data_IF_064522038944
#
_entry.id   IF_064522038944
#
_cell.length_a   1.000
_cell.length_b   1.000
_cell.length_c   1.000
_cell.angle_alpha   90.00
_cell.angle_beta   90.00
_cell.angle_gamma   90.00
#
_symmetry.space_group_name_H-M   'P 1'
#
loop_
_entity.id
_entity.type
_entity.pdbx_description
1 polymer ?
#
# COMPACT_ATOMS: atom_id res chain seq x y z
N UNK A 1 12.65 14.91 5.57
CA UNK A 1 11.96 14.99 6.05
C UNK A 1 12.11 13.38 6.65
N UNK A 2 12.64 13.50 7.86
CA UNK A 2 12.34 11.62 8.87
C UNK A 2 11.12 11.63 9.80
N UNK A 3 10.49 10.53 8.98
CA UNK A 3 9.35 10.33 9.91
C UNK A 3 9.31 9.23 10.98
N UNK A 4 9.34 9.34 11.65
CA UNK A 4 9.27 8.59 12.61
C UNK A 4 7.85 8.23 13.19
N UNK A 5 8.16 6.74 12.72
CA UNK A 5 6.65 5.61 12.86
C UNK A 5 6.82 4.92 14.23
N UNK A 6 5.54 4.62 14.91
CA UNK A 6 5.30 3.72 16.25
C UNK A 6 4.30 3.06 15.23
N UNK A 7 3.89 1.97 16.85
CA UNK A 7 3.15 0.36 16.64
C UNK A 7 1.37 1.88 16.61
N UNK A 8 1.26 2.17 17.21
CA UNK A 8 0.02 2.82 16.75
C UNK A 8 -0.40 3.61 15.84
N UNK A 9 0.43 3.84 14.87
CA UNK A 9 0.83 4.72 13.50
C UNK A 9 -0.35 3.60 12.65
N UNK A 10 -0.99 4.20 11.66
CA UNK A 10 -1.63 3.69 10.51
C UNK A 10 -1.60 4.63 9.19
N UNK A 11 -0.97 3.41 8.55
CA UNK A 11 -0.90 3.94 7.04
C UNK A 11 -1.36 3.15 6.05
N UNK A 12 -2.74 4.09 5.39
CA UNK A 12 -3.28 3.84 4.06
C UNK A 12 -3.09 4.44 3.25
N UNK A 13 -2.98 3.34 2.10
CA UNK A 13 -2.47 3.72 0.86
C UNK A 13 -3.28 2.86 -0.42
N UNK A 14 -3.26 3.61 -1.71
CA UNK A 14 -4.53 2.94 -2.67
C UNK A 14 -3.78 2.09 -3.68
N UNK A 15 -4.16 1.70 -4.87
CA UNK A 15 -3.66 1.76 -6.06
C UNK A 15 -2.83 2.76 -6.93
N UNK A 16 -3.77 3.25 -6.52
CA UNK A 16 -3.29 5.08 -7.33
C UNK A 16 -1.74 5.74 -7.25
N UNK A 17 -1.82 5.16 -5.50
CA UNK A 17 0.18 6.01 -5.57
C UNK A 17 1.13 4.91 -5.46
N UNK A 18 0.47 3.69 -6.75
CA UNK A 18 1.34 2.96 -6.92
C UNK A 18 2.07 3.11 -8.51
N UNK A 19 1.82 4.09 -8.74
CA UNK A 19 2.29 4.59 -10.16
C UNK A 19 3.44 4.97 -10.40
N UNK A 20 4.37 4.67 -11.36
CA UNK A 20 5.83 4.57 -11.41
C UNK A 20 5.74 6.32 -11.19
N UNK A 21 6.57 6.82 -10.33
CA UNK A 21 6.73 8.61 -9.28
C UNK A 21 7.21 8.25 -8.49
N UNK A 22 8.19 9.64 -8.06
CA UNK A 22 8.75 10.07 -6.94
C UNK A 22 8.18 9.70 -5.99
N UNK A 23 6.32 9.61 -5.63
CA UNK A 23 5.55 9.10 -4.60
C UNK A 23 5.43 7.94 -3.74
N UNK A 24 5.46 7.16 -5.12
CA UNK A 24 5.92 5.21 -5.04
C UNK A 24 6.90 5.60 -4.42
N UNK A 25 8.27 5.51 -4.15
CA UNK A 25 8.98 5.54 -3.86
C UNK A 25 8.96 5.64 -2.17
N UNK A 26 8.18 7.16 -1.73
CA UNK A 26 8.19 7.04 -0.80
C UNK A 26 6.87 6.70 -0.08
N UNK A 27 6.03 6.61 -0.80
CA UNK A 27 4.95 5.12 -0.42
C UNK A 27 5.88 3.79 0.59
N UNK A 28 6.52 3.44 -0.65
CA UNK A 28 7.51 2.36 -0.25
C UNK A 28 8.07 2.01 1.28
N UNK A 29 9.25 3.41 1.56
CA UNK A 29 9.90 4.03 2.23
C UNK A 29 8.80 3.80 3.87
N UNK A 30 7.80 4.66 3.56
CA UNK A 30 6.53 4.57 4.38
C UNK A 30 6.34 4.12 5.29
N UNK A 31 5.99 2.46 4.39
CA UNK A 31 4.87 1.58 4.28
C UNK A 31 6.08 0.33 5.47
N UNK A 32 7.29 0.27 4.64
CA UNK A 32 8.57 -0.19 5.25
C UNK A 32 9.02 0.11 6.84
N UNK A 33 8.83 1.51 6.90
CA UNK A 33 9.16 2.00 8.37
C UNK A 33 7.33 1.36 9.14
N UNK A 34 7.07 2.19 8.42
CA UNK A 34 5.34 1.33 10.09
C UNK A 34 5.57 -0.44 10.01
N UNK A 35 5.57 -0.86 8.91
CA UNK A 35 5.76 -2.48 9.57
C UNK A 35 7.33 -2.51 10.08
N UNK A 36 8.32 -2.61 10.16
CA UNK A 36 8.81 -2.00 10.96
C UNK A 36 9.25 -1.76 12.29
N UNK A 37 8.17 -1.17 12.30
CA UNK A 37 7.64 -0.62 13.60
C UNK A 37 6.46 -1.19 14.67
N UNK A 38 6.42 -2.26 14.25
CA UNK A 38 4.96 -3.29 14.36
C UNK A 38 3.92 -1.89 14.28
N UNK A 39 3.33 -1.10 13.46
CA UNK A 39 2.36 -0.16 12.86
C UNK A 39 1.58 -0.93 11.46
N UNK A 40 0.71 -0.50 11.83
CA UNK A 40 -0.70 -1.16 10.87
C UNK A 40 -0.51 -0.63 9.37
N UNK A 41 -0.40 -1.32 8.72
CA UNK A 41 -0.35 -0.86 7.40
C UNK A 41 -1.97 -1.89 6.51
N UNK A 42 -2.90 -0.63 5.69
CA UNK A 42 -3.85 -0.82 5.41
C UNK A 42 -3.88 -0.58 3.77
N UNK A 43 -4.14 -1.42 2.50
CA UNK A 43 -4.24 -1.11 1.76
C UNK A 43 -5.46 -1.32 1.27
N UNK A 44 -6.39 -0.36 0.86
CA UNK A 44 -7.12 -0.16 -0.07
C UNK A 44 -7.34 0.17 -1.66
N UNK A 45 -7.59 -1.25 -2.01
CA UNK A 45 -7.26 -0.98 -3.78
C UNK A 45 -8.41 -0.22 -4.96
N UNK A 46 -9.52 -0.35 -3.84
CA UNK A 46 -9.91 1.49 -4.53
C UNK A 46 -9.89 1.27 -6.30
N UNK A 47 -10.03 0.23 -6.29
CA UNK A 47 -9.90 -0.28 -8.47
C UNK A 47 -10.61 0.98 -8.92
N UNK A 48 -9.89 1.83 -9.78
CA UNK A 48 -10.44 2.28 -11.19
C UNK A 48 -10.64 1.75 -12.19
N UNK A 49 -11.51 0.25 -12.19
CA UNK A 49 -11.19 -0.43 -13.80
C UNK A 49 -11.05 0.52 -15.15
N UNK A 50 -11.95 1.96 -15.41
CA UNK A 50 -11.09 2.51 -16.34
C UNK A 50 -10.04 2.95 -16.55
N UNK A 51 -9.35 3.24 -15.38
CA UNK A 51 -7.92 3.27 -15.71
C UNK A 51 -6.77 2.14 -16.20
N UNK A 52 -7.05 1.11 -16.61
CA UNK A 52 -6.37 0.09 -16.69
C UNK A 52 -7.15 -0.76 -18.13
N UNK A 53 -5.94 -0.74 -18.76
CA UNK A 53 -6.38 -1.02 -20.54
C UNK A 53 -6.60 -2.91 -20.25
N UNK A 54 -5.75 -3.37 -19.32
CA UNK A 54 -6.06 -4.70 -19.20
C UNK A 54 -6.69 -5.21 -17.63
N UNK A 55 -7.37 -6.09 -17.19
CA UNK A 55 -7.83 -6.39 -16.44
C UNK A 55 -6.80 -7.38 -15.47
N UNK A 56 -6.04 -8.41 -16.59
CA UNK A 56 -5.04 -9.28 -15.67
C UNK A 56 -4.09 -8.22 -15.17
N UNK A 57 -3.55 -7.51 -15.60
CA UNK A 57 -2.15 -6.61 -15.22
C UNK A 57 -2.54 -5.65 -13.62
N UNK A 58 -4.03 -5.18 -13.47
CA UNK A 58 -4.47 -4.91 -12.54
C UNK A 58 -4.82 -6.09 -11.66
N UNK A 59 -5.24 -7.25 -11.78
CA UNK A 59 -5.30 -8.83 -10.77
C UNK A 59 -4.01 -8.84 -10.38
N UNK A 60 -2.92 -9.01 -11.07
CA UNK A 60 -1.44 -8.96 -10.91
C UNK A 60 -1.28 -8.00 -9.78
N UNK A 61 -1.13 -6.86 -10.58
CA UNK A 61 -0.70 -5.75 -9.22
C UNK A 61 -1.40 -5.84 -7.87
N UNK A 62 -2.94 -6.20 -8.09
CA UNK A 62 -3.47 -6.19 -7.07
C UNK A 62 -2.88 -7.50 -5.86
N UNK A 63 -2.43 -8.59 -6.43
CA UNK A 63 -1.56 -9.66 -5.71
C UNK A 63 -0.31 -9.52 -5.39
N UNK A 64 0.54 -8.64 -6.47
CA UNK A 64 1.69 -8.51 -5.98
C UNK A 64 1.78 -7.48 -4.72
N UNK A 65 0.86 -6.77 -4.51
CA UNK A 65 0.40 -5.54 -3.54
C UNK A 65 -0.32 -6.38 -2.45
N UNK A 66 -1.14 -7.10 -2.32
CA UNK A 66 -1.63 -8.60 -1.25
C UNK A 66 -0.66 -9.31 -0.24
N UNK A 67 0.88 -9.63 -1.45
CA UNK A 67 2.25 -10.07 -0.53
C UNK A 67 2.82 -9.14 -0.15
N UNK A 68 3.10 -8.16 -0.29
CA UNK A 68 3.56 -6.84 -0.01
C UNK A 68 3.03 -6.31 1.55
N UNK A 69 1.60 -5.90 1.09
CA UNK A 69 0.75 -5.36 2.32
C UNK A 69 0.63 -6.22 3.47
N UNK A 70 0.81 -6.24 4.58
CA UNK A 70 0.55 -6.66 5.68
C UNK A 70 -1.41 -6.63 5.81
N UNK A 71 -1.60 -8.07 5.91
CA UNK A 71 -2.80 -8.16 6.91
C UNK A 71 -3.64 -7.17 7.44
N UNK A 72 -4.78 -6.99 6.25
CA UNK A 72 -6.28 -6.34 6.41
C UNK A 72 -6.19 -6.83 8.34
N UNK A 73 -6.30 -6.77 9.11
CA UNK A 73 -6.50 -6.93 10.38
C UNK A 73 -8.35 -6.33 9.99
N UNK A 74 -8.65 -7.32 9.60
CA UNK A 74 -10.35 -7.39 9.26
C UNK A 74 -10.60 -7.22 10.76
N UNK A 75 -11.42 -6.15 10.72
CA UNK A 75 -12.10 -5.85 12.30
C UNK A 75 -12.74 -7.22 12.60
N UNK A 76 -12.56 -7.90 13.05
CA UNK A 76 -13.37 -9.20 14.06
C UNK A 76 -12.56 -8.88 15.40
#
# INVERSE_FOLDING_TARGET
>A
MILNVNENDVVHFCSVDLVDSPMRDAHYQLITKTLNANGTVVFDPNVRLPLWDNAEDLRQTIHTFFAIGAYCKSFR
#
